data_IF_739225925294
#
_entry.id   IF_739225925294
#
_cell.length_a   1.000
_cell.length_b   1.000
_cell.length_c   1.000
_cell.angle_alpha   90.00
_cell.angle_beta   90.00
_cell.angle_gamma   90.00
#
_symmetry.space_group_name_H-M   'P 1'
#
loop_
_entity.id
_entity.type
_entity.pdbx_description
1 polymer ?
#
# COMPACT_ATOMS: atom_id res chain seq x y z
N UNK A 1 -40.90 -1.71 -18.81
CA UNK A 1 -40.14 -1.98 -17.60
C UNK A 1 -39.17 -2.59 -18.17
N UNK A 2 -37.61 -1.89 -17.99
CA UNK A 2 -36.69 -1.54 -18.04
C UNK A 2 -35.63 -2.27 -17.28
N UNK A 3 -34.55 -2.32 -18.12
CA UNK A 3 -33.40 -2.98 -18.54
C UNK A 3 -32.78 -2.94 -16.86
N UNK A 4 -32.40 -4.19 -16.22
CA UNK A 4 -31.30 -4.60 -15.40
C UNK A 4 -31.00 -5.78 -16.18
N UNK A 5 -30.19 -6.25 -16.58
CA UNK A 5 -29.04 -6.53 -15.92
C UNK A 5 -27.40 -6.11 -16.44
N UNK A 6 -26.94 -5.41 -16.36
CA UNK A 6 -25.13 -5.45 -17.20
C UNK A 6 -24.61 -4.91 -15.63
N UNK A 7 -24.31 -6.44 -14.96
CA UNK A 7 -24.32 -6.16 -13.77
C UNK A 7 -22.25 -6.12 -13.74
N UNK A 8 -21.46 -4.92 -14.47
CA UNK A 8 -20.46 -4.48 -13.74
C UNK A 8 -21.08 -3.28 -13.00
N UNK A 9 -21.03 -3.50 -12.15
CA UNK A 9 -20.80 -1.89 -11.17
C UNK A 9 -19.83 -1.38 -11.58
N UNK A 10 -20.56 0.18 -12.18
CA UNK A 10 -19.92 1.34 -12.51
C UNK A 10 -18.85 1.17 -11.23
N UNK A 11 -17.60 0.87 -11.09
CA UNK A 11 -16.10 1.80 -10.03
C UNK A 11 -16.43 2.93 -10.18
N UNK A 12 -16.85 3.28 -8.72
CA UNK A 12 -16.47 4.47 -8.65
C UNK A 12 -15.52 5.65 -8.40
N UNK A 13 -15.21 5.94 -9.28
CA UNK A 13 -13.72 7.06 -9.61
C UNK A 13 -13.14 7.74 -8.61
N UNK A 14 -12.88 7.44 -7.82
CA UNK A 14 -11.62 8.82 -6.99
C UNK A 14 -11.29 10.04 -7.94
N UNK A 15 -12.27 10.89 -7.08
CA UNK A 15 -11.45 11.94 -8.00
C UNK A 15 -10.44 12.64 -7.25
N UNK A 16 -10.20 12.31 -6.01
CA UNK A 16 -9.36 12.78 -5.45
C UNK A 16 -7.95 12.11 -5.22
N UNK A 17 -8.10 10.66 -5.86
CA UNK A 17 -6.74 9.73 -5.99
C UNK A 17 -6.36 10.24 -7.24
N UNK A 18 -7.57 10.56 -8.70
CA UNK A 18 -7.04 10.81 -9.88
C UNK A 18 -6.46 12.26 -9.89
N UNK A 19 -6.84 13.03 -9.35
CA UNK A 19 -6.22 14.39 -8.85
C UNK A 19 -4.70 14.56 -9.01
N UNK A 20 -4.87 13.94 -7.38
CA UNK A 20 -3.05 13.47 -6.74
C UNK A 20 -2.13 12.80 -8.08
N UNK A 21 -2.84 11.42 -8.55
CA UNK A 21 -2.10 11.12 -10.16
C UNK A 21 -2.05 12.00 -10.80
N UNK A 22 -2.54 12.95 -11.15
CA UNK A 22 -2.26 13.62 -12.33
C UNK A 22 -1.31 14.66 -11.92
N UNK A 23 -1.81 15.37 -10.41
CA UNK A 23 -0.68 16.47 -10.03
C UNK A 23 0.87 16.30 -9.74
N UNK A 24 1.13 14.37 -9.09
CA UNK A 24 1.98 13.95 -9.03
C UNK A 24 2.91 13.39 -10.31
N UNK A 25 2.31 13.30 -11.46
CA UNK A 25 3.12 12.78 -12.82
C UNK A 25 3.57 14.21 -13.16
N UNK A 26 3.27 14.97 -13.06
CA UNK A 26 3.19 16.45 -13.60
C UNK A 26 4.33 17.14 -13.02
N UNK A 27 4.18 16.87 -11.26
CA UNK A 27 5.93 17.04 -10.15
C UNK A 27 7.32 16.30 -10.74
N UNK A 28 6.45 15.01 -10.99
CA UNK A 28 7.91 13.97 -11.88
C UNK A 28 8.59 14.44 -12.57
N UNK A 29 7.89 14.71 -13.83
CA UNK A 29 8.48 15.21 -15.29
C UNK A 29 8.76 16.76 -15.33
N UNK A 30 8.23 17.71 -13.98
CA UNK A 30 8.43 19.28 -14.11
C UNK A 30 9.76 19.48 -13.35
N UNK A 31 9.55 19.12 -12.11
CA UNK A 31 10.50 19.64 -10.69
C UNK A 31 12.06 19.33 -11.05
N UNK A 32 12.53 20.41 -11.02
CA UNK A 32 13.64 20.75 -11.13
C UNK A 32 14.64 21.09 -9.91
N UNK A 33 15.20 20.00 -9.09
CA UNK A 33 16.04 20.44 -8.19
C UNK A 33 17.17 21.62 -8.08
N UNK A 34 17.52 21.69 -7.26
CA UNK A 34 18.53 22.96 -6.59
C UNK A 34 19.37 23.45 -7.85
N UNK A 35 19.69 22.10 -8.11
CA UNK A 35 21.00 22.22 -9.36
C UNK A 35 20.30 22.57 -11.01
N UNK A 36 19.26 23.21 -10.51
CA UNK A 36 18.05 23.37 -12.13
C UNK A 36 18.54 22.21 -13.02
N UNK A 37 18.68 20.98 -12.61
CA UNK A 37 18.32 19.59 -12.99
C UNK A 37 17.47 18.79 -12.84
N UNK A 38 16.37 17.96 -14.00
CA UNK A 38 15.30 17.07 -13.64
C UNK A 38 15.74 16.28 -13.50
N UNK A 39 16.59 16.17 -11.69
CA UNK A 39 16.66 15.02 -11.01
C UNK A 39 15.67 13.54 -11.02
N UNK A 40 13.89 13.68 -11.00
CA UNK A 40 13.40 12.87 -10.95
C UNK A 40 13.23 12.03 -12.42
N UNK A 41 13.54 13.18 -13.42
CA UNK A 41 13.17 12.45 -14.67
C UNK A 41 14.55 11.46 -14.65
N UNK A 42 16.01 11.77 -14.26
CA UNK A 42 17.17 11.21 -14.22
C UNK A 42 16.75 9.87 -13.23
N UNK A 43 16.09 9.73 -12.43
CA UNK A 43 15.98 8.44 -11.42
C UNK A 43 14.94 7.55 -12.09
N UNK A 44 13.59 7.96 -13.03
CA UNK A 44 12.57 7.41 -14.29
C UNK A 44 13.74 6.38 -14.98
N UNK A 45 14.39 6.84 -15.57
CA UNK A 45 15.19 6.13 -16.32
C UNK A 45 15.84 4.84 -15.73
N UNK A 46 16.78 5.72 -14.26
CA UNK A 46 17.45 3.99 -13.81
C UNK A 46 16.51 3.35 -13.29
N UNK A 47 15.08 3.10 -12.94
CA UNK A 47 14.13 2.51 -13.15
C UNK A 47 14.01 1.10 -14.16
N UNK A 48 14.49 1.56 -15.59
CA UNK A 48 14.47 0.23 -16.51
C UNK A 48 15.15 -0.42 -16.06
N UNK A 49 16.29 -0.54 -15.51
CA UNK A 49 17.21 -1.56 -15.08
C UNK A 49 16.66 -2.35 -14.31
N UNK A 50 16.40 -4.12 -14.62
CA UNK A 50 16.02 -4.99 -13.55
C UNK A 50 16.17 -5.03 -12.16
N UNK A 51 17.18 -4.50 -11.87
CA UNK A 51 17.31 -4.43 -10.36
C UNK A 51 16.83 -3.35 -9.38
N UNK A 52 16.67 -2.42 -10.04
CA UNK A 52 15.73 -0.74 -9.70
C UNK A 52 14.26 -1.00 -9.99
N UNK A 53 13.36 -0.87 -8.81
CA UNK A 53 11.83 -1.12 -9.26
C UNK A 53 11.42 0.71 -7.77
N UNK A 54 12.34 1.01 -6.80
CA UNK A 54 11.75 1.78 -6.41
C UNK A 54 12.49 3.60 -6.79
N UNK A 55 11.28 4.70 -6.80
CA UNK A 55 12.32 5.93 -6.77
C UNK A 55 11.88 6.81 -5.45
N UNK A 56 13.14 7.19 -4.93
CA UNK A 56 13.58 7.93 -3.85
C UNK A 56 12.56 9.70 -3.83
N UNK A 57 12.18 9.67 -3.66
CA UNK A 57 11.18 11.09 -3.74
C UNK A 57 11.20 11.98 -2.16
N UNK A 58 11.93 13.01 -2.13
CA UNK A 58 11.87 14.17 -1.08
C UNK A 58 10.45 14.60 -0.94
N UNK A 59 10.48 14.49 0.15
CA UNK A 59 8.81 15.59 0.39
C UNK A 59 9.07 16.83 0.49
N UNK A 60 10.14 17.54 0.88
CA UNK A 60 10.62 18.95 0.87
C UNK A 60 10.46 19.50 -0.56
N UNK A 61 10.66 18.88 -1.36
CA UNK A 61 10.57 18.84 -2.85
C UNK A 61 9.01 18.97 -3.18
N UNK A 62 8.24 18.03 -2.75
CA UNK A 62 6.77 18.13 -3.37
C UNK A 62 5.73 19.55 -2.04
N UNK A 63 6.53 20.04 -0.89
CA UNK A 63 6.15 20.97 -0.43
C UNK A 63 6.14 22.57 -1.63
N UNK A 64 7.91 22.44 -1.85
CA UNK A 64 8.11 23.32 -3.09
C UNK A 64 7.27 23.54 -4.42
N UNK A 65 6.83 22.19 -4.51
CA UNK A 65 5.97 22.84 -5.85
C UNK A 65 4.18 22.20 -5.53
N UNK A 66 3.97 21.58 -4.91
CA UNK A 66 3.05 22.39 -4.47
C UNK A 66 2.36 21.86 -2.97
N UNK A 67 1.95 22.73 -2.22
CA UNK A 67 1.88 22.82 -0.70
C UNK A 67 0.49 21.49 -0.64
N UNK A 68 -0.38 22.10 -1.60
CA UNK A 68 -2.10 21.47 -1.50
C UNK A 68 -1.63 19.49 -1.35
N UNK A 69 -1.16 19.14 -2.76
CA UNK A 69 -0.43 17.90 -3.23
C UNK A 69 0.36 17.24 -1.63
N UNK A 70 1.20 17.92 -1.06
CA UNK A 70 2.34 17.48 -0.46
C UNK A 70 1.46 17.33 1.17
N UNK A 71 0.52 17.89 1.53
CA UNK A 71 -0.27 18.22 2.68
C UNK A 71 -1.57 16.70 2.29
N UNK A 72 -2.18 16.37 1.05
CA UNK A 72 -2.83 15.29 0.86
C UNK A 72 -2.04 13.95 0.95
N UNK A 73 -1.06 13.96 0.20
CA UNK A 73 0.18 12.89 0.50
C UNK A 73 0.01 12.37 2.08
N UNK A 74 0.88 13.71 2.75
CA UNK A 74 0.94 13.18 4.12
C UNK A 74 -0.37 12.68 4.99
N UNK A 75 -1.42 13.81 4.93
CA UNK A 75 -2.59 13.33 5.37
C UNK A 75 -3.38 11.98 4.97
N UNK A 76 -3.11 11.69 3.67
CA UNK A 76 -4.02 10.48 3.12
C UNK A 76 -3.27 9.23 2.77
N UNK A 77 -2.18 9.36 2.99
CA UNK A 77 -1.16 8.57 2.19
C UNK A 77 -1.10 7.10 1.56
N UNK A 78 -2.24 6.17 2.88
CA UNK A 78 -2.67 5.02 2.38
C UNK A 78 -3.40 5.11 1.12
N UNK A 79 -4.38 5.36 1.55
CA UNK A 79 -5.02 5.83 -0.14
C UNK A 79 -4.50 6.50 -1.52
N UNK A 80 -3.67 7.19 -0.88
CA UNK A 80 -3.47 7.58 -2.46
C UNK A 80 -2.08 6.95 -3.35
N UNK A 81 -1.32 6.41 -2.25
CA UNK A 81 -0.20 5.43 -2.66
C UNK A 81 0.21 4.72 -3.62
N UNK A 82 -1.04 4.03 -4.26
CA UNK A 82 -1.66 2.99 -5.22
C UNK A 82 -1.61 4.18 -6.79
N UNK A 83 -2.02 5.35 -6.24
CA UNK A 83 -2.41 6.44 -7.70
C UNK A 83 -0.80 6.90 -7.90
N UNK A 84 0.03 7.04 -6.68
CA UNK A 84 1.28 7.88 -7.08
C UNK A 84 2.14 6.88 -7.99
N UNK A 85 2.14 5.26 -7.50
CA UNK A 85 3.06 4.40 -8.02
C UNK A 85 2.36 4.32 -9.10
N UNK A 86 0.99 4.52 -10.00
CA UNK A 86 0.44 4.43 -10.56
C UNK A 86 0.87 5.64 -12.00
N UNK A 87 0.70 7.19 -11.24
CA UNK A 87 1.64 7.62 -11.53
C UNK A 87 3.11 8.08 -12.16
N UNK A 88 3.99 7.11 -11.49
CA UNK A 88 5.05 7.04 -11.73
C UNK A 88 5.36 6.02 -12.99
N UNK A 89 4.54 4.54 -13.04
CA UNK A 89 4.41 4.03 -14.10
C UNK A 89 4.23 4.31 -14.90
N UNK A 90 3.21 5.27 -15.49
CA UNK A 90 2.93 5.62 -16.98
C UNK A 90 4.03 7.36 -16.85
N UNK A 91 4.32 7.77 -16.12
CA UNK A 91 5.50 8.85 -16.36
C UNK A 91 6.50 8.08 -16.81
N UNK A 92 6.72 7.06 -16.25
CA UNK A 92 8.22 6.07 -16.92
C UNK A 92 8.10 5.27 -18.35
N UNK A 93 6.67 4.98 -18.75
CA UNK A 93 6.60 4.56 -19.32
C UNK A 93 6.48 5.61 -20.61
N UNK A 94 6.20 6.67 -20.52
CA UNK A 94 6.22 7.76 -21.65
C UNK A 94 7.75 8.36 -21.90
N UNK A 95 8.55 7.85 -21.17
CA UNK A 95 10.15 8.00 -21.64
C UNK A 95 10.71 6.84 -21.98
N UNK A 96 10.25 5.84 -22.33
CA UNK A 96 11.27 4.37 -22.77
C UNK A 96 10.54 4.18 -24.06
N UNK A 97 11.22 3.59 -25.19
CA UNK A 97 11.52 3.09 -26.18
C UNK A 97 10.67 2.00 -25.97
N UNK A 98 10.24 1.66 -27.24
CA UNK A 98 9.47 0.07 -27.38
C UNK A 98 9.73 -1.16 -26.65
N UNK A 99 10.87 -1.71 -26.84
CA UNK A 99 11.50 -2.34 -26.34
C UNK A 99 11.43 -2.42 -24.77
N UNK A 100 11.76 -1.43 -23.96
CA UNK A 100 11.95 -1.13 -23.12
C UNK A 100 10.34 -1.45 -22.04
N UNK A 101 9.60 -0.95 -22.96
CA UNK A 101 7.85 -0.62 -22.35
C UNK A 101 7.23 -1.85 -22.10
N UNK A 102 7.52 -3.33 -22.59
CA UNK A 102 7.30 -4.31 -23.05
C UNK A 102 7.92 -4.96 -21.30
N UNK A 103 9.13 -4.74 -21.01
CA UNK A 103 9.73 -5.00 -19.59
C UNK A 103 8.97 -4.71 -18.37
N UNK A 104 8.88 -3.26 -18.81
CA UNK A 104 8.16 -1.89 -17.99
C UNK A 104 6.76 -2.80 -17.31
N UNK A 105 6.26 -3.18 -18.23
CA UNK A 105 4.67 -3.26 -18.46
C UNK A 105 4.35 -4.94 -16.84
N UNK A 106 5.18 -5.51 -16.77
CA UNK A 106 5.04 -6.67 -16.14
C UNK A 106 6.14 -6.10 -14.62
N UNK A 107 6.30 -5.13 -14.43
CA UNK A 107 7.04 -4.71 -13.56
C UNK A 107 6.43 -3.60 -12.31
N UNK A 108 6.26 -3.98 -11.62
CA UNK A 108 5.79 -3.19 -9.92
C UNK A 108 6.84 -2.24 -9.67
N UNK A 109 6.40 -0.77 -9.56
CA UNK A 109 6.96 0.41 -9.64
C UNK A 109 6.82 0.93 -7.88
N UNK A 110 7.53 1.19 -7.27
CA UNK A 110 7.22 2.05 -5.50
C UNK A 110 7.80 3.69 -5.94
N UNK A 111 7.19 3.96 -5.02
CA UNK A 111 7.28 5.37 -4.50
C UNK A 111 8.20 5.12 -2.97
N UNK A 112 9.44 5.32 -2.67
CA UNK A 112 9.78 5.75 -1.33
C UNK A 112 10.08 7.54 -0.65
N UNK A 113 9.13 8.07 -0.12
CA UNK A 113 8.99 9.27 0.67
C UNK A 113 10.15 9.15 1.78
N UNK A 114 11.33 10.30 2.17
CA UNK A 114 11.82 10.67 2.70
C UNK A 114 11.59 11.93 3.24
N UNK A 115 13.06 12.39 4.48
CA UNK A 115 12.70 13.89 4.55
C UNK A 115 11.70 14.48 5.08
N UNK A 116 10.71 13.73 5.58
CA UNK A 116 8.92 14.36 6.19
C UNK A 116 9.90 15.46 7.42
N UNK A 117 9.18 16.36 7.58
CA UNK A 117 9.78 17.80 8.47
C UNK A 117 9.31 17.01 9.88
N UNK A 118 8.22 16.70 10.01
CA UNK A 118 7.02 16.78 10.94
C UNK A 118 7.48 15.09 11.63
N UNK A 119 8.51 14.94 13.23
CA UNK A 119 9.12 13.62 13.47
C UNK A 119 8.03 13.69 14.66
N UNK A 120 7.99 12.41 14.30
CA UNK A 120 7.16 11.83 15.65
C UNK A 120 7.57 10.39 16.13
N UNK A 121 6.91 10.52 17.63
CA UNK A 121 7.60 9.68 19.03
C UNK A 121 7.19 8.47 18.57
N UNK A 122 7.40 7.55 19.34
CA UNK A 122 6.89 5.87 18.80
C UNK A 122 5.91 6.24 19.93
N UNK A 123 5.89 7.02 21.06
CA UNK A 123 4.85 6.80 22.14
C UNK A 123 3.62 7.64 21.22
N UNK A 124 3.45 8.78 20.47
CA UNK A 124 2.67 9.34 19.98
C UNK A 124 1.87 8.84 18.82
N UNK A 125 1.87 7.34 18.26
CA UNK A 125 1.72 6.68 17.52
C UNK A 125 0.51 5.91 18.06
N UNK A 126 -0.58 7.08 17.90
CA UNK A 126 -2.05 6.66 18.37
C UNK A 126 -2.65 6.12 16.95
N UNK A 127 -4.45 6.00 17.16
CA UNK A 127 -4.87 5.46 16.32
C UNK A 127 -5.62 6.42 14.75
N UNK A 128 -5.41 8.12 15.38
CA UNK A 128 -5.64 8.89 14.64
C UNK A 128 -4.47 9.34 13.28
N UNK A 129 -3.41 8.91 13.44
CA UNK A 129 -2.37 8.85 12.84
C UNK A 129 -2.51 7.82 11.68
N UNK A 130 -3.41 6.12 11.91
CA UNK A 130 -3.43 5.47 10.70
C UNK A 130 -3.83 5.59 9.40
N UNK A 131 -3.17 5.40 8.57
CA UNK A 131 -3.14 5.98 7.10
C UNK A 131 -2.57 7.24 6.56
N UNK A 132 -2.07 8.04 7.14
CA UNK A 132 -1.17 8.96 7.30
C UNK A 132 0.29 8.85 7.09
N UNK A 133 1.14 9.39 6.52
CA UNK A 133 2.54 9.39 6.67
C UNK A 133 2.99 9.91 7.61
N UNK A 134 3.98 8.99 8.35
CA UNK A 134 4.46 9.55 9.66
C UNK A 134 6.10 8.92 9.58
N UNK A 135 6.58 10.17 10.58
CA UNK A 135 7.80 10.03 10.21
C UNK A 135 8.52 9.97 12.15
N UNK A 136 9.29 8.49 12.70
CA UNK A 136 9.54 7.88 13.46
C UNK A 136 11.34 7.68 13.60
N UNK A 137 11.80 8.05 14.48
CA UNK A 137 12.94 7.51 15.22
C UNK A 137 13.15 6.65 16.15
N UNK A 138 14.16 5.68 15.87
CA UNK A 138 14.23 4.30 16.97
C UNK A 138 15.40 3.65 16.72
N UNK A 139 16.07 3.10 17.43
CA UNK A 139 17.18 1.53 17.63
C UNK A 139 16.57 0.56 16.76
N UNK A 140 16.87 -0.05 16.02
CA UNK A 140 16.68 -1.16 15.75
C UNK A 140 17.37 -2.29 17.00
N UNK A 141 16.21 -2.94 16.99
CA UNK A 141 16.18 -4.20 18.02
C UNK A 141 16.87 -5.26 17.42
N UNK A 142 16.19 -5.85 16.72
CA UNK A 142 16.13 -7.11 15.91
C UNK A 142 15.73 -7.12 14.54
N UNK A 143 16.58 -7.79 13.58
CA UNK A 143 15.54 -7.65 12.23
C UNK A 143 15.63 -9.26 12.62
N UNK A 144 14.14 -9.93 11.14
CA UNK A 144 13.97 -11.05 11.03
C UNK A 144 14.27 -11.04 9.26
N UNK A 145 14.87 -12.57 8.92
CA UNK A 145 15.34 -13.07 7.53
C UNK A 145 14.49 -12.27 6.59
N UNK A 146 14.63 -12.41 5.78
CA UNK A 146 13.80 -11.48 3.88
C UNK A 146 13.21 -12.95 4.05
N UNK A 147 11.56 -12.60 3.37
CA UNK A 147 10.89 -13.81 2.50
C UNK A 147 10.04 -13.21 1.66
N UNK A 148 9.82 -14.00 1.41
CA UNK A 148 9.10 -13.73 -0.10
C UNK A 148 7.61 -13.31 0.48
N UNK A 149 6.91 -11.99 0.13
CA UNK A 149 5.46 -12.10 0.47
C UNK A 149 4.95 -11.79 -0.87
N UNK A 150 3.77 -12.76 -0.99
CA UNK A 150 3.02 -12.56 -1.88
C UNK A 150 2.00 -11.75 -2.64
N UNK A 151 2.39 -10.57 -3.26
CA UNK A 151 1.54 -9.02 -3.57
C UNK A 151 0.15 -9.17 -4.36
N UNK A 152 0.65 -9.54 -5.71
CA UNK A 152 -0.65 -10.15 -6.64
C UNK A 152 -0.30 -11.53 -7.20
N UNK A 153 -1.17 -12.32 -6.50
CA UNK A 153 -1.47 -13.39 -7.27
C UNK A 153 -2.34 -14.13 -8.07
N UNK A 154 -2.17 -14.48 -9.74
CA UNK A 154 -2.81 -14.92 -10.56
C UNK A 154 -3.35 -16.68 -10.21
N UNK A 155 -4.19 -16.24 -10.07
CA UNK A 155 -5.43 -17.84 -9.90
C UNK A 155 -5.96 -18.53 -11.30
N UNK A 156 -5.95 -19.50 -11.47
CA UNK A 156 -5.95 -20.72 -12.72
C UNK A 156 -7.42 -21.30 -12.07
N UNK A 157 -8.50 -20.96 -12.72
CA UNK A 157 -9.88 -21.69 -12.54
C UNK A 157 -9.18 -22.96 -13.06
N UNK A 158 -9.78 -24.41 -11.91
CA UNK A 158 -9.77 -25.18 -12.19
C UNK A 158 -11.23 -26.09 -13.30
N UNK A 159 -12.06 -25.11 -12.94
CA UNK A 159 -13.37 -25.74 -13.65
C UNK A 159 -13.00 -25.20 -15.26
N UNK A 160 -12.34 -24.37 -15.34
CA UNK A 160 -12.40 -23.92 -16.82
C UNK A 160 -11.16 -23.34 -17.38
N UNK A 161 -9.92 -23.75 -16.39
CA UNK A 161 -8.39 -23.54 -16.98
C UNK A 161 -8.54 -21.77 -17.45
N UNK A 162 -9.14 -20.50 -17.47
CA UNK A 162 -9.06 -19.81 -17.25
C UNK A 162 -8.15 -18.77 -16.08
N UNK A 163 -7.22 -18.10 -16.04
CA UNK A 163 -6.75 -17.36 -15.51
C UNK A 163 -6.89 -15.88 -15.14
N UNK A 164 -7.29 -15.99 -13.67
CA UNK A 164 -7.61 -14.35 -13.32
C UNK A 164 -6.07 -13.85 -12.68
N UNK A 165 -5.61 -12.88 -13.25
CA UNK A 165 -4.68 -12.07 -13.13
C UNK A 165 -4.65 -11.31 -11.98
N UNK A 166 -3.61 -10.62 -11.28
CA UNK A 166 -3.90 -9.09 -10.72
C UNK A 166 -4.69 -9.08 -9.12
N UNK A 167 -4.56 -10.38 -8.50
CA UNK A 167 -5.87 -10.70 -7.51
C UNK A 167 -4.71 -10.14 -6.33
N UNK A 168 -5.05 -8.55 -6.09
CA UNK A 168 -4.32 -7.97 -4.70
C UNK A 168 -4.11 -9.13 -3.61
N UNK A 169 -3.54 -9.41 -2.46
CA UNK A 169 -3.09 -9.95 -1.43
C UNK A 169 -2.96 -9.08 -0.39
N UNK A 170 -3.89 -8.82 0.69
CA UNK A 170 -3.62 -7.64 1.71
C UNK A 170 -3.54 -8.74 2.96
N UNK A 171 -2.65 -8.95 3.76
CA UNK A 171 -2.29 -9.88 4.72
C UNK A 171 -2.45 -11.10 5.15
N UNK A 172 -3.24 -11.63 3.89
CA UNK A 172 -3.95 -12.59 3.66
C UNK A 172 -4.13 -13.50 2.60
N UNK A 173 -4.14 -14.58 2.41
CA UNK A 173 -4.04 -15.74 1.40
C UNK A 173 -5.71 -15.30 0.99
N UNK A 174 -5.99 -14.64 -0.35
CA UNK A 174 -7.56 -14.17 -0.62
C UNK A 174 -7.44 -14.10 -2.45
N UNK A 175 -8.82 -15.38 -2.24
CA UNK A 175 -9.14 -15.97 -3.69
C UNK A 175 -9.99 -14.97 -4.35
N UNK A 176 -10.42 -14.96 -5.56
CA UNK A 176 -11.10 -14.60 -6.17
C UNK A 176 -12.45 -14.88 -6.14
N UNK A 177 -13.74 -14.20 -6.03
CA UNK A 177 -14.83 -14.38 -5.63
C UNK A 177 -15.75 -15.26 -6.88
N UNK A 178 -15.19 -14.31 -7.62
CA UNK A 178 -16.23 -14.95 -9.46
C UNK A 178 -14.62 -15.54 -10.01
N UNK A 179 -15.18 -16.16 -11.08
CA UNK A 179 -14.06 -16.69 -11.98
C UNK A 179 -13.86 -15.45 -13.36
N UNK A 180 -12.56 -14.68 -14.08
CA UNK A 180 -12.66 -14.58 -14.72
C UNK A 180 -13.20 -14.45 -16.60
N UNK A 181 -14.05 -15.42 -16.61
CA UNK A 181 -14.82 -15.70 -17.46
C UNK A 181 -16.37 -16.13 -17.19
N UNK A 182 -17.18 -15.20 -17.79
CA UNK A 182 -18.72 -15.10 -17.15
C UNK A 182 -19.25 -16.08 -17.51
N UNK A 183 -18.97 -16.89 -18.07
CA UNK A 183 -19.58 -18.32 -18.37
C UNK A 183 -19.62 -19.45 -17.26
N UNK A 184 -18.79 -19.16 -16.40
CA UNK A 184 -18.32 -20.35 -15.68
C UNK A 184 -18.81 -19.96 -14.31
N UNK A 185 -19.18 -20.91 -13.58
CA UNK A 185 -19.78 -20.24 -12.18
C UNK A 185 -19.31 -20.49 -10.85
N UNK A 186 -17.79 -21.01 -11.52
CA UNK A 186 -16.59 -21.33 -10.34
C UNK A 186 -16.82 -20.05 -9.37
N UNK A 187 -16.31 -20.17 -8.19
CA UNK A 187 -16.15 -19.38 -7.12
C UNK A 187 -15.95 -19.85 -6.08
N UNK A 188 -14.86 -21.03 -6.13
CA UNK A 188 -13.93 -21.73 -4.58
C UNK A 188 -12.82 -22.40 -5.86
N UNK A 189 -12.93 -23.04 -6.39
CA UNK A 189 -11.83 -23.81 -6.99
C UNK A 189 -10.94 -23.35 -7.78
N UNK A 190 -9.89 -22.55 -7.22
CA UNK A 190 -8.67 -21.62 -7.82
C UNK A 190 -7.78 -22.55 -7.36
N UNK A 191 -6.79 -22.50 -8.53
CA UNK A 191 -5.29 -23.01 -8.20
C UNK A 191 -4.06 -21.69 -8.18
N UNK A 192 -3.42 -21.46 -7.29
CA UNK A 192 -2.36 -20.57 -7.14
C UNK A 192 -1.41 -21.20 -8.67
N UNK A 193 -0.96 -20.22 -9.81
CA UNK A 193 -0.20 -19.72 -10.55
C UNK A 193 0.69 -19.45 -10.24
N UNK A 194 2.17 -19.87 -9.12
CA UNK A 194 3.29 -18.92 -8.65
C UNK A 194 4.08 -18.37 -9.27
N UNK A 195 4.47 -19.12 -11.29
CA UNK A 195 5.14 -17.92 -12.20
C UNK A 195 4.39 -17.36 -12.07
N UNK A 196 3.75 -16.84 -12.75
CA UNK A 196 2.42 -15.76 -13.09
C UNK A 196 2.09 -14.90 -11.83
N UNK A 197 2.45 -14.65 -10.77
CA UNK A 197 2.32 -14.28 -9.74
C UNK A 197 3.62 -13.23 -9.60
N UNK A 198 2.94 -12.00 -9.12
CA UNK A 198 4.55 -10.96 -8.32
C UNK A 198 4.26 -11.10 -6.98
N UNK A 199 5.71 -11.49 -6.54
CA UNK A 199 6.31 -11.96 -4.94
C UNK A 199 6.94 -10.09 -4.82
N UNK A 200 7.18 -9.95 -3.65
CA UNK A 200 7.89 -8.79 -3.17
C UNK A 200 8.74 -9.22 -2.10
N UNK A 201 10.19 -8.64 -1.69
CA UNK A 201 10.48 -9.47 -0.46
C UNK A 201 10.10 -8.52 0.15
N UNK A 202 9.88 -9.50 1.49
CA UNK A 202 9.24 -8.64 2.94
C UNK A 202 10.44 -9.04 4.07
N UNK A 203 10.42 -7.70 4.83
CA UNK A 203 11.47 -8.04 5.92
C UNK A 203 10.17 -7.38 7.27
N UNK A 204 10.24 -8.01 8.68
CA UNK A 204 9.71 -7.37 9.57
C UNK A 204 11.08 -6.76 10.65
N UNK A 205 10.69 -6.17 11.21
CA UNK A 205 12.01 -4.99 12.08
C UNK A 205 11.14 -4.77 12.74
N UNK A 206 12.15 -5.08 14.33
CA UNK A 206 11.85 -4.51 15.31
C UNK A 206 12.14 -3.39 15.90
N UNK A 207 11.92 -1.77 15.70
CA UNK A 207 12.46 -0.39 16.70
C UNK A 207 12.40 -0.45 18.21
N UNK A 208 12.81 0.34 18.93
CA UNK A 208 12.66 0.74 19.90
C UNK A 208 13.19 2.01 20.13
N UNK A 209 12.15 2.89 21.09
CA UNK A 209 12.43 4.18 21.50
C UNK A 209 13.79 4.33 21.57
N UNK A 210 14.48 5.82 21.18
CA UNK A 210 15.59 6.54 21.81
C UNK A 210 15.31 6.82 22.71
N UNK A 211 16.92 6.72 23.52
CA UNK A 211 17.56 6.92 25.09
C UNK A 211 16.77 8.36 25.49
N UNK A 212 17.12 9.08 24.30
CA UNK A 212 16.86 10.92 24.46
C UNK A 212 15.36 11.41 24.29
N UNK A 213 14.17 10.07 23.99
CA UNK A 213 12.71 10.55 23.99
C UNK A 213 12.56 9.62 25.34
N UNK A 214 12.93 8.73 26.29
CA UNK A 214 12.40 8.61 27.16
C UNK A 214 11.96 9.12 28.34
N UNK A 215 10.69 8.99 28.90
CA UNK A 215 10.74 9.84 30.50
C UNK A 215 11.27 9.20 31.33
N UNK A 216 11.30 9.98 32.30
CA UNK A 216 12.26 9.61 33.89
C UNK A 216 11.62 8.12 34.09
N UNK A 217 12.39 7.00 34.89
CA UNK A 217 11.42 5.75 35.16
C UNK A 217 10.40 4.92 34.33
N UNK A 218 10.38 5.44 32.65
CA UNK A 218 9.60 4.66 31.99
C UNK A 218 10.33 3.71 30.96
N UNK A 219 9.59 2.41 30.98
CA UNK A 219 10.31 1.39 30.32
C UNK A 219 10.23 1.57 28.73
N UNK A 220 11.23 1.62 27.81
CA UNK A 220 11.40 2.11 26.13
C UNK A 220 9.99 1.02 25.56
N UNK A 221 9.37 1.44 25.11
CA UNK A 221 8.30 0.83 24.16
C UNK A 221 9.26 0.41 23.03
N UNK A 222 8.54 -0.97 22.25
CA UNK A 222 8.73 -1.44 21.05
C UNK A 222 7.53 -0.95 19.96
N UNK A 223 8.04 -0.90 18.82
CA UNK A 223 7.27 -1.18 17.54
C UNK A 223 7.67 -1.97 16.22
N UNK A 224 6.80 -2.46 16.03
CA UNK A 224 7.65 -3.86 14.63
C UNK A 224 7.34 -2.38 12.95
N UNK A 225 7.55 -2.56 12.59
CA UNK A 225 8.21 -1.84 11.16
C UNK A 225 7.89 -3.03 10.39
N UNK A 226 7.04 -2.84 9.18
CA UNK A 226 7.28 -3.77 7.88
C UNK A 226 8.24 -3.02 6.94
N UNK A 227 9.29 -3.57 6.47
CA UNK A 227 9.79 -3.04 5.21
C UNK A 227 9.68 -3.75 3.68
N UNK A 228 9.32 -3.42 3.14
CA UNK A 228 9.61 -4.19 1.56
C UNK A 228 9.81 -4.03 0.50
N UNK A 229 10.06 -4.26 -0.55
CA UNK A 229 11.09 -3.84 -1.75
C UNK A 229 12.68 -3.80 -1.28
N UNK A 230 12.99 -2.72 -2.16
CA UNK A 230 14.53 -2.43 -2.23
C UNK A 230 15.21 -1.90 -0.84
N UNK A 231 14.24 -1.92 0.25
CA UNK A 231 14.82 -1.18 1.61
C UNK A 231 15.19 -2.27 2.51
N UNK A 232 14.71 -3.88 2.17
CA UNK A 232 15.17 -5.22 3.14
C UNK A 232 16.59 -4.87 2.75
N UNK A 233 17.00 -5.32 4.16
CA UNK A 233 18.33 -4.93 4.72
C UNK A 233 19.45 -4.42 4.80
N UNK A 234 18.52 -3.31 4.49
CA UNK A 234 19.35 -1.83 4.47
C UNK A 234 19.68 -1.58 5.97
N UNK A 235 19.63 -1.88 7.15
CA UNK A 235 19.51 -1.97 7.98
C UNK A 235 19.92 -2.84 9.22
N UNK A 236 20.58 -2.89 10.33
CA UNK A 236 21.45 -3.75 10.87
C UNK A 236 21.13 -3.58 12.71
N UNK A 237 21.00 -4.38 13.69
CA UNK A 237 20.67 -4.42 14.91
C UNK A 237 21.52 -3.65 15.25
N UNK A 238 21.30 -2.76 16.20
CA UNK A 238 21.95 -1.64 16.63
C UNK A 238 22.47 -0.28 16.17
N UNK A 239 21.72 -0.49 14.93
CA UNK A 239 21.36 1.09 14.17
C UNK A 239 20.63 2.41 14.53
N UNK A 240 20.54 3.14 15.05
CA UNK A 240 19.81 4.46 15.33
C UNK A 240 19.40 4.86 13.41
N UNK A 241 18.12 4.80 13.08
CA UNK A 241 17.17 4.98 12.16
C UNK A 241 15.88 5.98 12.21
N UNK A 242 16.07 7.05 11.18
CA UNK A 242 14.65 7.34 11.14
C UNK A 242 14.05 7.00 9.97
N UNK A 243 12.89 6.29 10.15
CA UNK A 243 11.75 5.76 9.11
C UNK A 243 10.44 6.33 8.76
N UNK A 244 10.31 6.75 7.82
CA UNK A 244 8.81 7.09 7.01
C UNK A 244 8.30 6.41 6.73
N UNK A 245 7.19 6.37 6.51
CA UNK A 245 5.93 5.55 6.42
C UNK A 245 4.61 5.70 6.80
N UNK A 246 3.64 4.65 6.76
CA UNK A 246 2.74 5.07 7.49
C UNK A 246 2.47 3.62 8.60
N UNK A 247 1.38 4.10 9.61
CA UNK A 247 0.88 3.25 10.49
C UNK A 247 -0.40 2.75 9.60
N UNK A 248 -0.25 1.20 9.81
CA UNK A 248 -1.02 0.59 9.30
C UNK A 248 -1.77 -0.65 10.81
N UNK A 249 -3.13 -1.00 10.54
CA UNK A 249 -3.65 -2.06 11.33
C UNK A 249 -3.36 -3.00 11.02
N UNK A 250 -2.54 -4.82 10.95
CA UNK A 250 -2.37 -5.66 10.89
C UNK A 250 -3.79 -6.16 11.52
N UNK A 251 -4.56 -7.14 10.95
CA UNK A 251 -5.71 -7.82 11.68
C UNK A 251 -4.99 -9.43 11.80
N UNK A 252 -5.51 -9.46 13.11
CA UNK A 252 -5.34 -11.07 13.79
C UNK A 252 -5.62 -12.03 12.96
N UNK A 253 -5.71 -12.65 11.89
CA UNK A 253 -6.19 -13.60 10.67
C UNK A 253 -6.57 -14.96 11.45
N UNK A 254 -6.08 -15.63 13.00
CA UNK A 254 -6.61 -16.35 13.66
C UNK A 254 -7.56 -16.41 14.29
N UNK A 255 -8.17 -14.78 14.49
CA UNK A 255 -9.23 -14.65 14.98
C UNK A 255 -10.14 -14.21 13.85
N UNK A 256 -9.84 -13.88 12.54
CA UNK A 256 -10.75 -13.98 12.01
C UNK A 256 -11.16 -15.37 10.92
N UNK A 257 -11.04 -16.21 11.37
CA UNK A 257 -11.25 -17.42 10.54
C UNK A 257 -11.49 -18.51 11.69
N UNK A 258 -11.71 -18.05 13.03
CA UNK A 258 -12.84 -18.79 13.99
C UNK A 258 -14.17 -18.22 14.00
N UNK A 259 -14.85 -19.01 13.49
CA UNK A 259 -16.96 -19.29 14.05
C UNK A 259 -17.13 -18.58 14.99
N UNK A 260 -17.94 -17.78 15.49
CA UNK A 260 -18.58 -16.64 16.24
C UNK A 260 -18.40 -15.60 16.50
N UNK A 261 -16.98 -15.14 15.99
CA UNK A 261 -16.52 -13.71 16.52
C UNK A 261 -17.12 -12.35 15.30
N UNK A 262 -17.84 -13.09 14.09
CA UNK A 262 -18.46 -11.80 12.91
C UNK A 262 -19.47 -11.08 13.93
N UNK A 263 -18.85 -9.78 13.81
CA UNK A 263 -19.56 -8.29 14.32
C UNK A 263 -20.87 -8.82 13.61
N UNK A 264 -21.74 -9.33 14.35
CA UNK A 264 -23.06 -9.11 13.83
C UNK A 264 -23.67 -7.30 13.36
N UNK A 265 -23.55 -7.52 12.38
CA UNK A 265 -24.39 -5.70 12.23
C UNK A 265 -25.61 -6.23 12.56
N UNK A 266 -26.25 -5.74 13.82
CA UNK A 266 -27.68 -5.76 14.32
C UNK A 266 -28.39 -5.06 13.30
N UNK A 267 -29.10 -5.74 12.48
CA UNK A 267 -30.42 -4.99 11.84
C UNK A 267 -31.29 -5.40 12.70
N UNK A 268 -31.43 -4.72 13.79
CA UNK A 268 -32.90 -4.61 14.67
C UNK A 268 -33.68 -3.92 13.29
N UNK A 269 -34.24 -4.26 12.64
CA UNK A 269 -35.84 -3.54 12.00
C UNK A 269 -36.50 -4.01 13.22
N UNK A 270 -36.91 -2.80 13.93
CA UNK A 270 -37.76 -2.73 14.99
C UNK A 270 -39.44 -2.51 14.53
N UNK A 271 -39.78 -3.73 14.18
CA UNK A 271 -41.29 -4.19 13.91
C UNK A 271 -42.26 -3.51 14.81
N UNK A 272 -42.49 -2.73 15.36
CA UNK A 272 -43.67 -2.56 15.93
C UNK A 272 -45.33 -3.33 15.42
N UNK A 273 -45.33 -3.93 16.61
CA UNK A 273 -46.48 -5.02 16.87
C UNK A 273 -46.97 -4.79 18.40
N UNK A 274 -47.62 -3.65 18.85
CA UNK A 274 -48.28 -3.58 20.09
C UNK A 274 -49.48 -3.89 19.81
N UNK A 275 -49.80 -5.44 20.32
CA UNK A 275 -51.09 -5.87 20.97
C UNK A 275 -51.55 -4.82 21.89
N UNK A 276 -52.14 -4.55 21.73
CA UNK A 276 -52.93 -3.77 23.39
C UNK A 276 -54.52 -4.75 23.33
N UNK A 277 -54.08 -5.31 24.46
CA UNK A 277 -55.71 -5.95 25.30
C UNK A 277 -55.32 -5.68 26.95
N UNK A 278 -56.59 -5.50 27.28
CA UNK A 278 -56.85 -5.17 29.18
C UNK A 278 -56.42 -3.84 29.63
N UNK A 279 -57.88 -3.36 29.98
CA UNK A 279 -58.91 -3.47 30.63
C UNK A 279 -60.10 -3.26 29.55
#
# INVERSE_FOLDING_TARGET
MDNIISGQAQKVEDVDGTRVQNEFSKFLKSFKGDKNELQYKTAMKELVQPEKNTIFVDMQHLYKFSNNLATTIELQYYRVYPFMCEALHLATLDGCDENERQQMFKKQLYVSLYNLDAKTKVRELSADKVGGLVRIAGQIVRTHPVHPELSRACFVCEDCGVSTRDVQQQFRYTQPTKCANPQCMNRTRFSLDVNSSTFVDFQKIRIQETQAELPRGSIPRTVDVIVRGEMVETVQPGDKCDIVGTLIVIPDIAQLSTPGLRAETSNQNRGKTSNHYRQ
#
